data_IF_873868403491
#
_entry.id   IF_873868403491
#
_cell.length_a   1.000
_cell.length_b   1.000
_cell.length_c   1.000
_cell.angle_alpha   90.00
_cell.angle_beta   90.00
_cell.angle_gamma   90.00
#
_symmetry.space_group_name_H-M   'P 1'
#
loop_
_entity.id
_entity.type
_entity.pdbx_description
1 polymer ?
#
# COMPACT_ATOMS: atom_id res chain seq x y z
N UNK A 1 -21.52 -4.99 -0.46
CA UNK A 1 -20.72 -4.62 1.09
C UNK A 1 -19.39 -4.52 0.31
N UNK A 2 -19.02 -3.30 0.53
CA UNK A 2 -17.54 -2.75 0.59
C UNK A 2 -16.24 -4.02 1.31
N UNK A 3 -15.68 -4.22 0.31
CA UNK A 3 -14.25 -4.50 0.92
C UNK A 3 -14.01 -4.37 1.91
N UNK A 4 -13.94 -4.60 3.18
CA UNK A 4 -12.85 -4.31 4.66
C UNK A 4 -11.61 -4.96 4.60
N UNK A 5 -10.23 -4.48 4.10
CA UNK A 5 -8.89 -5.52 3.89
C UNK A 5 -8.87 -5.09 5.78
N UNK A 6 -7.89 -6.16 6.33
CA UNK A 6 -7.22 -6.39 7.78
C UNK A 6 -6.26 -6.13 7.51
N UNK A 7 -5.17 -5.54 8.15
CA UNK A 7 -3.74 -4.86 7.63
C UNK A 7 -2.98 -4.39 8.61
N UNK A 8 -1.53 -4.31 8.41
CA UNK A 8 -0.84 -3.77 9.32
C UNK A 8 0.01 -2.74 8.60
N UNK A 9 0.32 -1.66 9.29
CA UNK A 9 1.02 -0.28 8.94
C UNK A 9 2.41 -0.27 9.49
N UNK A 10 3.24 -0.57 8.87
CA UNK A 10 4.77 -0.63 9.97
C UNK A 10 5.87 0.25 9.14
N UNK A 11 6.95 1.28 10.32
CA UNK A 11 6.94 2.29 9.55
C UNK A 11 8.58 2.59 9.95
N UNK A 12 9.50 2.70 9.05
CA UNK A 12 11.05 2.91 9.37
C UNK A 12 11.44 4.21 8.96
N UNK A 13 12.19 5.04 10.12
CA UNK A 13 12.87 6.27 9.91
C UNK A 13 11.30 7.28 9.58
N UNK A 14 10.13 6.93 9.71
CA UNK A 14 9.11 7.99 10.00
C UNK A 14 7.92 8.03 10.35
N UNK A 15 7.34 8.55 11.19
CA UNK A 15 6.12 8.78 12.01
C UNK A 15 5.05 8.76 11.11
N UNK A 16 4.35 8.03 11.26
CA UNK A 16 2.73 7.47 10.47
C UNK A 16 2.03 8.28 11.35
N UNK A 17 0.90 8.66 11.40
CA UNK A 17 -0.35 9.41 11.93
C UNK A 17 -1.55 8.18 11.79
N UNK A 18 -2.48 7.98 12.78
CA UNK A 18 -3.28 7.33 12.71
C UNK A 18 -4.45 7.82 11.69
N UNK A 19 -4.43 9.08 11.20
CA UNK A 19 -5.16 9.38 9.87
C UNK A 19 -4.91 8.94 8.73
N UNK A 20 -3.41 8.17 8.70
CA UNK A 20 -2.24 7.85 7.29
C UNK A 20 -2.74 6.01 7.25
N UNK A 21 -3.08 5.71 8.47
CA UNK A 21 -3.57 4.34 8.38
C UNK A 21 -4.86 3.73 8.39
N UNK A 22 -5.86 5.07 8.50
CA UNK A 22 -7.00 4.87 7.92
C UNK A 22 -7.15 4.91 6.61
N UNK A 23 -6.11 6.23 5.99
CA UNK A 23 -6.38 6.62 4.92
C UNK A 23 -5.94 5.10 3.81
N UNK A 24 -5.23 4.69 4.66
CA UNK A 24 -4.00 3.42 3.90
C UNK A 24 -5.32 2.46 3.45
N UNK A 25 -5.96 2.41 4.98
CA UNK A 25 -7.22 0.69 4.66
C UNK A 25 -8.72 1.22 3.37
N UNK A 26 -8.90 2.57 3.49
CA UNK A 26 -9.80 3.53 2.42
C UNK A 26 -9.07 3.20 1.25
N UNK A 27 -8.24 3.68 0.76
CA UNK A 27 -6.83 3.26 -0.14
C UNK A 27 -7.23 2.19 -0.95
N UNK A 28 -6.78 1.51 -0.02
CA UNK A 28 -6.43 -0.26 -0.29
C UNK A 28 -7.66 -0.80 -1.14
N UNK A 29 -9.26 -0.68 -0.02
CA UNK A 29 -10.64 -0.83 0.32
C UNK A 29 -11.09 -0.69 -1.27
N UNK A 30 -10.83 0.35 -1.74
CA UNK A 30 -11.06 1.05 -2.83
C UNK A 30 -10.47 0.49 -3.63
N UNK A 31 -9.10 0.10 -4.14
CA UNK A 31 -8.05 -0.71 -5.28
C UNK A 31 -9.29 -2.09 -5.52
N UNK A 32 -9.23 -2.84 -3.92
CA UNK A 32 -10.18 -4.00 -3.63
C UNK A 32 -11.19 -4.21 -4.73
N UNK A 33 -12.40 -2.66 -4.64
CA UNK A 33 -13.26 -3.30 -5.00
C UNK A 33 -13.77 -2.68 -6.88
N UNK A 34 -12.13 -2.61 -7.24
CA UNK A 34 -12.26 -2.77 -8.46
C UNK A 34 -11.49 -3.75 -9.21
N UNK A 35 -11.38 -4.93 -8.04
CA UNK A 35 -10.59 -6.35 -9.04
C UNK A 35 -11.98 -6.94 -8.95
N UNK A 36 -11.84 -7.62 -10.16
CA UNK A 36 -13.94 -8.84 -10.07
C UNK A 36 -12.91 -10.08 -9.49
N UNK A 37 -11.71 -10.50 -9.24
CA UNK A 37 -11.91 -11.51 -8.79
C UNK A 37 -11.92 -12.35 -7.04
N UNK A 38 -11.68 -11.35 -6.61
CA UNK A 38 -11.32 -11.07 -5.16
C UNK A 38 -12.87 -10.39 -4.70
N UNK A 39 -14.29 -10.18 -5.10
CA UNK A 39 -15.13 -9.58 -4.80
C UNK A 39 -15.50 -10.58 -3.88
N UNK A 40 -15.33 -11.47 -3.67
CA UNK A 40 -16.20 -12.59 -2.52
C UNK A 40 -15.40 -12.43 -1.45
N UNK A 41 -14.70 -11.23 -1.29
CA UNK A 41 -14.14 -10.45 0.46
C UNK A 41 -14.14 -11.54 1.39
N UNK A 42 -13.59 -12.64 1.73
CA UNK A 42 -13.14 -13.59 3.20
C UNK A 42 -11.96 -13.14 3.26
N UNK A 43 -10.69 -12.93 2.64
CA UNK A 43 -9.60 -13.72 3.29
C UNK A 43 -8.64 -12.04 2.27
N UNK A 44 -9.05 -11.11 2.70
CA UNK A 44 -8.32 -9.69 1.70
C UNK A 44 -7.21 -8.93 3.25
N UNK A 45 -6.09 -9.28 3.20
CA UNK A 45 -4.96 -9.12 4.04
C UNK A 45 -4.09 -8.12 3.23
N UNK A 46 -3.63 -7.25 4.12
CA UNK A 46 -2.01 -6.30 3.34
C UNK A 46 -1.26 -5.97 4.95
N UNK A 47 0.16 -5.75 3.92
CA UNK A 47 0.54 -5.45 4.83
C UNK A 47 1.95 -4.23 4.72
N UNK A 48 2.09 -3.59 4.95
CA UNK A 48 2.30 -1.79 4.34
C UNK A 48 3.83 -1.94 4.97
N UNK A 49 4.79 -1.60 4.42
CA UNK A 49 6.02 -0.90 5.13
C UNK A 49 5.98 0.17 4.51
N UNK A 50 6.22 1.51 5.25
CA UNK A 50 6.96 2.67 5.27
C UNK A 50 7.84 2.82 5.65
N UNK A 51 8.89 3.45 4.42
CA UNK A 51 10.02 3.91 4.67
C UNK A 51 10.52 5.35 4.40
N UNK A 52 11.33 6.29 4.85
CA UNK A 52 11.95 7.54 4.36
C UNK A 52 13.38 7.52 4.13
N UNK A 53 13.41 7.36 3.01
CA UNK A 53 14.98 7.56 2.24
C UNK A 53 15.36 8.59 2.66
N UNK A 54 16.75 8.46 3.15
CA UNK A 54 17.44 9.39 3.43
C UNK A 54 18.48 9.55 2.45
N UNK A 55 18.32 10.19 1.28
CA UNK A 55 19.45 10.18 0.35
C UNK A 55 20.22 11.76 0.91
N UNK A 56 22.00 11.67 0.32
CA UNK A 56 22.42 12.65 0.82
C UNK A 56 21.86 14.20 0.61
N UNK A 57 23.06 14.88 1.29
CA UNK A 57 21.91 16.33 2.43
C UNK A 57 21.27 17.01 1.18
N UNK A 58 21.69 17.02 -0.42
CA UNK A 58 20.87 17.57 -1.47
C UNK A 58 19.93 17.11 -2.16
N UNK A 59 19.48 15.92 -1.85
CA UNK A 59 18.69 15.25 -2.51
C UNK A 59 17.14 15.16 -1.62
N UNK A 60 15.92 15.52 -2.84
CA UNK A 60 15.03 15.57 -2.45
C UNK A 60 14.28 14.47 -1.80
N UNK A 61 13.80 14.45 -0.45
CA UNK A 61 13.08 13.48 0.51
C UNK A 61 12.59 12.28 -0.35
N UNK A 62 12.27 11.27 -0.35
CA UNK A 62 11.62 10.06 -0.87
C UNK A 62 11.61 9.32 -0.11
N UNK A 63 10.00 8.60 -0.12
CA UNK A 63 9.52 7.37 0.67
C UNK A 63 9.63 6.41 -0.20
N UNK A 64 9.36 5.25 0.70
CA UNK A 64 9.60 3.77 -0.33
C UNK A 64 8.22 3.13 0.23
N UNK A 65 7.59 2.63 -0.11
CA UNK A 65 6.25 1.41 0.21
C UNK A 65 6.52 0.38 -0.07
N UNK A 66 6.73 -0.84 0.90
CA UNK A 66 6.91 -2.37 0.56
C UNK A 66 5.39 -3.06 0.66
N UNK A 67 4.62 -2.79 -0.37
CA UNK A 67 3.36 -3.40 -0.14
C UNK A 67 3.30 -4.92 -0.40
N UNK A 68 2.12 -5.81 0.35
CA UNK A 68 2.19 -6.90 -0.13
C UNK A 68 0.50 -7.57 0.61
N UNK A 69 -0.09 -7.68 -0.61
CA UNK A 69 -1.44 -7.80 -0.82
C UNK A 69 -1.41 -9.13 -1.11
N UNK A 70 -2.62 -10.01 0.46
CA UNK A 70 -3.06 -11.42 0.48
C UNK A 70 -4.45 -11.30 0.00
N UNK A 71 -4.23 -12.03 -1.44
CA UNK A 71 -6.12 -12.21 -1.78
C UNK A 71 -5.82 -13.74 -1.65
N UNK A 72 -7.40 -14.08 -1.90
CA UNK A 72 -8.04 -15.70 -1.94
C UNK A 72 -6.90 -16.82 -2.95
N UNK A 73 -6.27 -15.23 -3.63
CA UNK A 73 -5.92 -16.36 -5.08
C UNK A 73 -4.44 -16.40 -5.14
N UNK A 74 -4.34 -15.21 -4.89
CA UNK A 74 -2.76 -14.18 -5.42
C UNK A 74 -2.21 -13.73 -3.66
N UNK A 75 -1.09 -13.90 -4.48
CA UNK A 75 0.03 -13.02 -3.00
C UNK A 75 0.82 -11.98 -4.18
N UNK A 76 0.34 -10.71 -4.09
CA UNK A 76 0.79 -9.36 -4.89
C UNK A 76 1.63 -8.81 -3.84
N UNK A 77 3.11 -8.89 -4.17
CA UNK A 77 4.05 -7.39 -3.57
C UNK A 77 4.68 -6.58 -4.69
N UNK A 78 4.78 -5.24 -4.02
CA UNK A 78 5.30 -4.24 -5.00
C UNK A 78 6.19 -3.36 -3.92
N UNK A 79 7.09 -3.33 -4.45
CA UNK A 79 8.02 -2.02 -3.98
C UNK A 79 7.75 -0.84 -4.73
N UNK A 80 7.71 0.29 -4.54
CA UNK A 80 7.97 1.52 -4.93
C UNK A 80 8.10 2.83 -3.55
N UNK A 81 8.60 3.51 -4.72
CA UNK A 81 9.10 5.07 -4.08
C UNK A 81 8.24 6.17 -4.86
N UNK A 82 7.70 7.43 -3.75
CA UNK A 82 7.24 8.28 -4.16
C UNK A 82 7.72 9.52 -3.25
N UNK A 83 6.97 10.90 -3.71
CA UNK A 83 8.08 12.23 -2.95
C UNK A 83 7.09 11.81 -1.43
N UNK A 84 5.77 10.84 -1.53
CA UNK A 84 5.23 10.78 -0.01
C UNK A 84 4.85 9.76 0.29
N UNK A 85 4.56 9.50 1.37
CA UNK A 85 4.07 7.91 1.35
C UNK A 85 2.61 7.31 1.01
N UNK A 86 1.95 8.78 0.63
CA UNK A 86 0.64 8.42 -0.05
C UNK A 86 1.15 8.30 -1.57
N UNK A 87 1.97 8.64 -2.27
CA UNK A 87 2.08 8.43 -3.71
C UNK A 87 2.79 7.41 -3.59
N UNK A 88 4.05 7.20 -3.05
CA UNK A 88 4.77 5.72 -2.73
C UNK A 88 3.86 4.69 -2.91
N UNK A 89 2.36 4.42 -1.33
CA UNK A 89 1.04 3.52 -1.71
C UNK A 89 0.97 3.22 -3.40
N UNK A 90 0.03 4.52 -3.81
CA UNK A 90 -0.90 4.37 -5.30
C UNK A 90 -0.07 3.83 -6.30
N UNK A 91 1.45 4.42 -6.22
CA UNK A 91 2.35 3.64 -7.51
C UNK A 91 2.26 1.76 -6.75
N UNK A 92 2.45 1.73 -5.56
CA UNK A 92 2.42 0.22 -5.99
C UNK A 92 0.93 -0.71 -5.91
N UNK A 93 0.11 -0.03 -5.50
CA UNK A 93 -1.36 -0.18 -6.54
C UNK A 93 -1.36 -0.34 -7.58
N UNK A 94 -0.65 1.07 -8.86
CA UNK A 94 -0.78 1.04 -9.63
C UNK A 94 -0.49 -0.09 -10.55
N UNK A 95 0.72 -0.56 -10.29
CA UNK A 95 1.48 -1.55 -10.70
C UNK A 95 1.08 -3.28 -10.49
N UNK A 96 0.51 -3.00 -9.93
CA UNK A 96 -0.42 -4.20 -9.79
C UNK A 96 -1.43 -4.60 -11.22
N UNK A 97 -1.97 -3.19 -11.25
CA UNK A 97 -2.90 -2.86 -12.91
C UNK A 97 -2.04 -3.14 -14.41
N UNK A 98 -0.51 -2.49 -13.48
CA UNK A 98 0.37 -2.87 -15.11
C UNK A 98 0.88 -4.95 -15.50
N UNK A 99 0.50 -5.44 -14.66
CA UNK A 99 0.69 -6.58 -14.31
C UNK A 99 -0.40 -7.88 -15.04
N UNK A 100 -1.59 -7.38 -15.05
CA UNK A 100 -2.65 -8.21 -15.86
C UNK A 100 -3.10 -7.63 -16.70
#
# INVERSE_FOLDING_TARGET
MKTRPFGEVVSEHVKLTNDFKVWVQEEISDWADHQPEDKDNADFHYFLNVKRLRKQMNQPVQFQCDLQLLTRNHILDSNRSGKSPKRALRHCLESFHAAA
#
